data_IF_383660344731
#
_entry.id   IF_383660344731
#
_cell.length_a   1.000
_cell.length_b   1.000
_cell.length_c   1.000
_cell.angle_alpha   90.00
_cell.angle_beta   90.00
_cell.angle_gamma   90.00
#
_symmetry.space_group_name_H-M   'P 1'
#
loop_
_entity.id
_entity.type
_entity.pdbx_description
1 polymer ?
#
# COMPACT_ATOMS: atom_id res chain seq x y z
N UNK A 1 25.65 -8.62 -45.25
CA UNK A 1 24.37 -8.30 -44.09
C UNK A 1 25.10 -8.63 -42.82
N UNK A 2 24.93 -7.33 -42.33
CA UNK A 2 25.77 -7.17 -40.88
C UNK A 2 24.22 -7.28 -40.35
N UNK A 3 24.81 -8.72 -39.31
CA UNK A 3 23.78 -8.94 -38.24
C UNK A 3 24.30 -8.01 -37.05
N UNK A 4 23.58 -6.66 -36.73
CA UNK A 4 23.95 -6.64 -35.59
C UNK A 4 23.27 -7.26 -34.24
N UNK A 5 24.17 -7.77 -33.19
CA UNK A 5 23.13 -8.48 -31.84
C UNK A 5 24.24 -7.39 -31.35
N UNK A 6 22.85 -6.06 -31.11
CA UNK A 6 22.83 -5.56 -30.13
C UNK A 6 22.75 -6.48 -28.68
N UNK A 7 23.81 -6.57 -27.95
CA UNK A 7 23.69 -7.32 -26.53
C UNK A 7 22.91 -6.47 -26.04
N UNK A 8 21.53 -6.65 -25.36
CA UNK A 8 20.56 -5.64 -24.84
C UNK A 8 21.18 -6.53 -23.28
N UNK A 9 21.90 -5.33 -22.58
CA UNK A 9 22.15 -5.03 -21.14
C UNK A 9 20.58 -5.29 -20.12
N UNK A 10 20.66 -6.12 -19.75
CA UNK A 10 19.18 -6.09 -18.60
C UNK A 10 19.63 -5.37 -17.58
N UNK A 11 19.19 -4.54 -17.06
CA UNK A 11 19.42 -3.79 -15.47
C UNK A 11 18.36 -4.40 -14.69
N UNK A 12 18.75 -4.08 -13.42
CA UNK A 12 18.01 -4.55 -12.09
C UNK A 12 17.33 -3.31 -11.24
N UNK A 13 16.40 -3.07 -11.04
CA UNK A 13 15.94 -1.91 -10.15
C UNK A 13 15.44 -2.12 -9.61
N UNK A 14 16.01 -2.49 -7.80
CA UNK A 14 15.94 -2.72 -6.40
C UNK A 14 15.01 -1.84 -5.87
N UNK A 15 14.36 -1.89 -5.21
CA UNK A 15 13.20 -1.45 -4.00
C UNK A 15 14.36 -0.85 -3.14
N UNK A 16 14.76 0.59 -2.44
CA UNK A 16 15.35 0.98 -1.43
C UNK A 16 14.93 0.12 0.21
N UNK A 17 16.26 -0.27 0.58
CA UNK A 17 15.55 -0.89 1.88
C UNK A 17 15.02 -0.15 2.81
N UNK A 18 14.92 1.31 2.95
CA UNK A 18 14.09 1.81 3.86
C UNK A 18 12.39 1.74 3.69
N UNK A 19 12.37 1.48 2.24
CA UNK A 19 11.11 1.34 1.78
C UNK A 19 10.76 -0.18 2.14
N UNK A 20 11.73 -1.27 2.34
CA UNK A 20 11.36 -2.28 3.09
C UNK A 20 10.53 -2.49 4.52
N UNK A 21 10.86 -1.66 5.25
CA UNK A 21 10.35 -1.37 6.36
C UNK A 21 8.61 -1.15 6.36
N UNK A 22 8.09 -0.64 5.69
CA UNK A 22 6.98 -0.51 5.29
C UNK A 22 5.86 -1.53 5.37
N UNK A 23 6.61 -2.85 5.27
CA UNK A 23 5.92 -4.12 5.60
C UNK A 23 6.15 -4.32 6.79
N UNK A 24 4.85 -4.96 6.80
CA UNK A 24 4.70 -5.26 8.62
C UNK A 24 5.23 -7.00 8.62
N UNK A 25 6.42 -6.76 9.61
CA UNK A 25 6.96 -8.16 10.16
C UNK A 25 6.21 -9.45 10.48
N UNK A 26 7.20 -10.35 9.92
CA UNK A 26 6.01 -11.69 10.24
C UNK A 26 5.82 -12.20 11.87
N UNK A 27 6.75 -12.08 12.62
CA UNK A 27 6.38 -11.98 14.18
C UNK A 27 5.06 -10.88 14.35
N UNK A 28 4.72 -9.56 14.02
CA UNK A 28 3.47 -9.37 14.19
C UNK A 28 2.23 -9.11 12.85
N UNK A 29 2.89 -10.11 12.21
CA UNK A 29 1.37 -10.62 11.11
C UNK A 29 0.66 -10.86 11.66
N UNK A 30 0.12 -11.49 12.94
CA UNK A 30 -0.89 -11.48 13.56
C UNK A 30 -0.73 -11.36 14.70
N UNK A 31 -2.14 -9.76 14.69
CA UNK A 31 -2.70 -8.97 15.72
C UNK A 31 -4.40 -9.04 15.65
N UNK A 32 -4.56 -8.88 16.65
CA UNK A 32 -5.94 -8.37 17.10
C UNK A 32 -6.67 -7.02 16.27
N UNK A 33 -7.43 -6.74 16.42
CA UNK A 33 -7.79 -5.41 16.36
C UNK A 33 -9.40 -5.22 16.90
N UNK A 34 -9.47 -4.19 17.69
CA UNK A 34 -10.76 -3.99 18.07
C UNK A 34 -11.49 -2.49 18.01
N UNK A 35 -12.82 -2.39 18.28
CA UNK A 35 -13.88 -1.48 18.22
C UNK A 35 -14.07 -0.65 19.13
N UNK A 36 -14.65 0.40 18.97
CA UNK A 36 -15.46 1.46 20.51
C UNK A 36 -16.28 0.52 21.08
N UNK A 37 -16.48 -0.96 20.74
CA UNK A 37 -18.02 -1.70 21.26
C UNK A 37 -17.45 -3.06 22.02
N UNK A 38 -15.85 -3.30 22.01
CA UNK A 38 -15.03 -4.42 22.47
C UNK A 38 -15.34 -5.66 21.49
N UNK A 39 -15.59 -4.95 20.49
CA UNK A 39 -15.56 -6.46 19.43
C UNK A 39 -14.25 -6.56 18.62
N UNK A 40 -13.84 -7.57 18.74
CA UNK A 40 -12.59 -7.74 18.33
C UNK A 40 -12.19 -8.83 17.29
N UNK A 41 -11.92 -8.57 16.39
CA UNK A 41 -11.48 -9.31 15.22
C UNK A 41 -9.54 -9.17 15.20
N UNK A 42 -9.59 -11.02 14.54
CA UNK A 42 -8.52 -11.37 13.93
C UNK A 42 -8.06 -10.43 12.77
N UNK A 43 -6.51 -9.91 12.55
CA UNK A 43 -6.24 -9.64 11.31
C UNK A 43 -5.04 -10.35 10.88
N UNK A 44 -4.81 -10.99 9.89
CA UNK A 44 -3.68 -11.95 9.40
C UNK A 44 -3.09 -10.97 8.23
N UNK A 45 -1.90 -11.33 8.19
CA UNK A 45 -1.08 -10.41 6.98
C UNK A 45 -0.22 -11.90 6.66
N UNK A 46 -0.45 -11.83 5.45
CA UNK A 46 0.70 -12.77 4.60
C UNK A 46 2.11 -12.57 4.52
N UNK A 47 2.86 -13.59 4.60
CA UNK A 47 4.09 -13.69 3.99
C UNK A 47 4.26 -12.54 2.85
N UNK A 48 5.79 -11.52 2.73
CA UNK A 48 6.06 -10.86 1.60
C UNK A 48 6.79 -11.71 0.66
N UNK A 49 6.48 -11.36 -0.46
CA UNK A 49 6.44 -12.11 -1.74
C UNK A 49 7.04 -10.64 -2.73
N UNK A 50 8.35 -11.45 -2.93
CA UNK A 50 8.81 -10.68 -4.12
C UNK A 50 9.20 -11.12 -5.25
N UNK A 51 8.94 -10.25 -5.84
CA UNK A 51 9.14 -10.54 -7.40
C UNK A 51 9.95 -9.25 -8.70
N UNK A 52 10.29 -9.95 -9.96
CA UNK A 52 11.03 -9.08 -10.68
C UNK A 52 10.06 -8.76 -11.74
N UNK A 53 9.40 -7.94 -11.83
CA UNK A 53 8.58 -7.98 -13.21
C UNK A 53 9.67 -6.99 -14.26
N UNK A 54 8.90 -7.58 -15.72
CA UNK A 54 9.65 -6.58 -16.78
C UNK A 54 9.19 -5.22 -17.09
N UNK A 55 10.12 -4.36 -16.38
CA UNK A 55 9.58 -2.70 -17.03
C UNK A 55 10.29 -2.76 -18.81
N UNK A 56 9.31 -2.37 -19.18
CA UNK A 56 9.18 -2.52 -20.97
C UNK A 56 8.71 -1.41 -21.55
N UNK A 57 10.19 -0.77 -22.29
CA UNK A 57 9.74 -0.06 -23.15
C UNK A 57 9.89 -0.35 -24.59
N UNK A 58 9.32 0.82 -25.08
CA UNK A 58 8.62 0.42 -26.70
C UNK A 58 9.09 1.98 -27.55
N UNK A 59 10.03 1.63 -28.40
CA UNK A 59 10.40 2.69 -29.39
C UNK A 59 9.88 2.42 -30.52
N UNK A 60 8.77 2.75 -31.35
CA UNK A 60 8.32 2.22 -32.80
C UNK A 60 8.01 0.61 -32.94
N UNK A 61 7.35 0.28 -31.71
CA UNK A 61 6.87 -1.41 -31.77
C UNK A 61 8.15 -2.05 -31.63
N UNK A 62 9.14 -1.70 -31.40
CA UNK A 62 10.21 -2.37 -31.20
C UNK A 62 10.17 -2.50 -29.46
N UNK A 63 10.60 -3.90 -28.81
CA UNK A 63 11.26 -3.58 -27.45
C UNK A 63 12.64 -3.10 -27.53
N UNK A 64 12.83 -2.17 -26.26
CA UNK A 64 14.30 -1.36 -26.55
C UNK A 64 14.95 -1.69 -25.24
N UNK A 65 14.42 -2.31 -23.94
CA UNK A 65 14.95 -2.50 -22.92
C UNK A 65 14.33 -3.89 -22.25
N UNK A 66 14.85 -4.17 -21.65
CA UNK A 66 14.77 -5.76 -20.83
C UNK A 66 15.20 -5.50 -19.16
N UNK A 67 14.76 -4.15 -18.56
CA UNK A 67 14.51 -4.22 -17.94
C UNK A 67 14.03 -4.66 -16.24
N UNK A 68 14.69 -5.46 -15.34
CA UNK A 68 14.04 -6.25 -14.25
C UNK A 68 13.80 -4.62 -13.22
N UNK A 69 12.24 -4.65 -12.23
CA UNK A 69 12.03 -4.09 -11.85
C UNK A 69 11.06 -4.98 -10.43
N UNK A 70 12.02 -4.20 -9.04
CA UNK A 70 11.37 -5.31 -7.94
C UNK A 70 9.95 -4.37 -7.91
N UNK A 71 9.36 -6.25 -7.37
CA UNK A 71 7.70 -5.73 -7.09
C UNK A 71 7.87 -6.49 -5.54
N UNK A 72 7.21 -5.97 -4.49
CA UNK A 72 7.30 -6.50 -3.46
C UNK A 72 5.99 -5.98 -2.63
N UNK A 73 5.40 -7.38 -2.38
CA UNK A 73 3.80 -7.04 -2.20
C UNK A 73 3.28 -8.01 -0.62
N UNK A 74 2.83 -7.21 -0.17
CA UNK A 74 2.07 -8.01 1.12
C UNK A 74 0.56 -8.03 1.26
N UNK A 75 -0.17 -9.09 1.26
CA UNK A 75 -1.78 -9.23 1.44
C UNK A 75 -2.07 -9.60 2.66
N UNK A 76 -3.39 -8.86 3.47
CA UNK A 76 -3.88 -9.68 4.54
C UNK A 76 -5.75 -9.37 4.80
N UNK A 77 -6.21 -10.10 5.01
CA UNK A 77 -7.37 -10.25 5.79
C UNK A 77 -7.74 -10.00 7.54
N UNK A 78 -9.10 -9.74 7.43
CA UNK A 78 -9.93 -9.36 8.59
C UNK A 78 -10.72 -10.74 8.58
N UNK A 79 -10.72 -11.23 9.39
CA UNK A 79 -12.02 -12.70 9.98
C UNK A 79 -13.03 -12.23 10.10
N UNK A 80 -13.88 -12.23 9.40
CA UNK A 80 -15.31 -11.98 9.35
C UNK A 80 -15.55 -10.95 8.15
N UNK A 81 -14.38 -10.30 7.31
CA UNK A 81 -14.77 -9.25 6.11
C UNK A 81 -14.54 -10.68 5.01
N UNK A 82 -15.65 -10.33 4.34
CA UNK A 82 -15.49 -11.52 2.90
C UNK A 82 -14.77 -10.50 1.51
N UNK A 83 -13.29 -10.94 1.98
CA UNK A 83 -12.29 -10.29 0.72
C UNK A 83 -10.88 -9.57 1.28
N UNK A 84 -10.14 -9.30 0.20
CA UNK A 84 -8.90 -8.45 0.85
C UNK A 84 -9.15 -7.53 1.64
N UNK A 85 -8.81 -7.41 3.14
CA UNK A 85 -8.74 -5.78 3.39
C UNK A 85 -7.66 -5.27 3.17
N UNK A 86 -6.52 -5.89 3.10
CA UNK A 86 -5.45 -5.28 2.96
C UNK A 86 -4.57 -5.42 1.40
N UNK A 87 -3.89 -5.32 1.02
CA UNK A 87 -2.35 -5.24 0.27
C UNK A 87 -1.75 -3.91 0.30
N UNK A 88 -0.58 -4.03 0.09
CA UNK A 88 0.63 -3.59 0.09
C UNK A 88 1.52 -4.18 -0.96
N UNK A 89 1.90 -2.98 -1.93
CA UNK A 89 2.85 -3.01 -2.96
C UNK A 89 3.86 -2.07 -3.14
N UNK A 90 5.01 -2.22 -2.99
CA UNK A 90 5.85 -1.10 -2.85
C UNK A 90 6.84 -1.99 -4.47
N UNK A 91 6.95 -0.74 -5.49
CA UNK A 91 7.88 -1.36 -7.34
C UNK A 91 8.71 -0.06 -6.94
N UNK A 92 9.90 -0.50 -7.66
CA UNK A 92 10.58 0.73 -8.35
C UNK A 92 10.81 0.46 -9.81
N UNK A 93 9.88 1.95 -10.41
CA UNK A 93 10.47 1.81 -11.56
C UNK A 93 11.60 2.14 -12.65
N UNK A 94 12.28 1.41 -12.91
CA UNK A 94 13.30 1.93 -13.99
C UNK A 94 14.49 2.53 -12.92
N UNK A 95 14.98 2.41 -11.53
CA UNK A 95 15.51 3.19 -10.72
C UNK A 95 15.44 4.71 -10.79
N UNK A 96 14.16 4.92 -11.27
CA UNK A 96 13.81 6.76 -11.00
C UNK A 96 12.38 6.44 -10.56
N UNK A 97 11.86 5.76 -9.89
CA UNK A 97 10.30 6.50 -9.27
C UNK A 97 9.97 4.84 -8.37
N UNK A 98 9.59 5.04 -6.72
CA UNK A 98 9.35 4.12 -6.60
C UNK A 98 7.91 4.36 -5.98
N UNK A 99 7.46 3.35 -6.20
CA UNK A 99 5.92 3.48 -6.41
C UNK A 99 5.53 2.45 -4.68
N UNK A 100 4.44 2.95 -3.91
CA UNK A 100 4.30 2.91 -2.97
C UNK A 100 2.64 2.83 -2.88
N UNK A 101 1.84 1.77 -3.05
CA UNK A 101 0.44 1.42 -3.45
C UNK A 101 -0.26 0.53 -2.16
N UNK A 102 -1.10 1.32 -1.06
CA UNK A 102 -1.41 0.57 -0.30
C UNK A 102 -3.32 0.51 -0.64
N UNK A 103 -3.61 -0.76 -0.98
CA UNK A 103 -4.85 -1.14 -0.66
C UNK A 103 -5.51 -1.27 0.86
N UNK A 104 -6.39 -0.47 1.45
CA UNK A 104 -6.92 -0.85 2.42
C UNK A 104 -8.92 -0.57 2.31
N UNK A 105 -9.46 -1.77 2.45
CA UNK A 105 -11.03 -1.70 2.51
C UNK A 105 -11.75 -1.19 1.14
N UNK A 106 -10.67 -1.59 0.38
CA UNK A 106 -11.55 -0.97 -1.03
C UNK A 106 -10.95 0.71 -1.56
N UNK A 107 -10.20 1.12 -0.52
CA UNK A 107 -9.59 2.32 -1.46
C UNK A 107 -7.87 2.28 -1.36
N UNK A 108 -7.53 2.42 -2.14
CA UNK A 108 -6.05 2.76 -2.94
C UNK A 108 -5.42 3.88 -2.53
N UNK A 109 -4.42 3.99 -1.80
CA UNK A 109 -3.47 4.96 -1.11
C UNK A 109 -2.10 4.63 -1.99
N UNK A 110 -1.79 5.97 -3.28
CA UNK A 110 -0.85 5.72 -3.96
C UNK A 110 0.56 6.79 -3.63
N UNK A 111 1.57 6.48 -3.15
CA UNK A 111 2.55 7.48 -3.11
C UNK A 111 3.80 7.40 -4.14
N UNK A 112 4.42 8.40 -4.96
CA UNK A 112 5.18 8.32 -5.92
C UNK A 112 6.29 9.00 -4.96
N UNK A 113 7.43 8.62 -4.31
CA UNK A 113 8.40 8.85 -3.01
C UNK A 113 9.30 10.24 -4.19
N UNK A 114 9.56 9.57 -5.10
CA UNK A 114 10.51 10.62 -5.81
C UNK A 114 9.86 11.58 -5.64
N UNK A 115 8.46 11.39 -6.45
CA UNK A 115 8.43 13.25 -6.84
C UNK A 115 7.04 13.58 -5.79
N UNK A 116 7.18 12.94 -4.74
CA UNK A 116 5.95 13.19 -3.85
C UNK A 116 4.80 13.32 -3.86
N UNK A 117 4.17 12.79 -5.33
CA UNK A 117 2.72 12.71 -5.71
C UNK A 117 2.04 11.61 -5.12
N UNK A 118 0.67 12.19 -4.28
CA UNK A 118 -0.05 11.10 -3.40
C UNK A 118 -1.50 11.38 -4.06
N UNK A 119 -2.26 10.10 -4.25
CA UNK A 119 -3.07 9.98 -4.38
C UNK A 119 -4.18 8.71 -3.97
N UNK A 120 -5.40 9.18 -3.65
CA UNK A 120 -6.43 8.03 -2.90
C UNK A 120 -7.45 7.97 -4.30
N UNK A 121 -7.57 6.79 -4.13
CA UNK A 121 -8.82 6.42 -5.67
C UNK A 121 -9.54 5.70 -4.69
N UNK A 122 -11.16 5.09 -4.80
CA UNK A 122 -11.68 4.39 -4.71
C UNK A 122 -11.64 3.40 -6.08
N UNK A 123 -11.58 1.85 -5.40
CA UNK A 123 -11.40 0.64 -5.66
C UNK A 123 -12.60 0.16 -6.07
N UNK A 124 -13.54 -0.40 -7.14
CA UNK A 124 -14.77 -0.38 -7.77
C UNK A 124 -14.69 -2.32 -7.43
N UNK A 125 -13.19 -2.69 -7.75
CA UNK A 125 -12.63 -3.75 -7.96
C UNK A 125 -11.29 -4.36 -7.89
N UNK A 126 -10.54 -5.18 -7.64
CA UNK A 126 -9.41 -5.38 -7.94
C UNK A 126 -8.58 -4.85 -8.84
N UNK A 127 -9.43 -5.15 -10.19
CA UNK A 127 -9.12 -4.22 -11.65
C UNK A 127 -9.45 -2.90 -11.90
N UNK A 128 -10.36 -2.00 -11.35
CA UNK A 128 -11.25 -0.96 -11.67
C UNK A 128 -10.60 -0.01 -10.99
N UNK A 129 -9.63 1.11 -11.04
CA UNK A 129 -9.45 2.37 -10.78
C UNK A 129 -10.66 3.09 -10.61
N UNK A 130 -11.66 3.07 -9.53
CA UNK A 130 -12.47 4.37 -9.54
C UNK A 130 -12.27 5.85 -9.52
N UNK A 131 -13.40 6.35 -8.32
CA UNK A 131 -13.50 7.77 -8.49
C UNK A 131 -12.05 8.49 -7.94
N UNK A 132 -11.10 9.20 -8.11
CA UNK A 132 -10.12 10.14 -6.72
C UNK A 132 -11.06 10.92 -5.92
N UNK A 133 -10.52 10.09 -4.54
CA UNK A 133 -10.80 11.06 -3.65
C UNK A 133 -9.83 12.08 -3.07
N UNK A 134 -10.75 13.22 -2.59
CA UNK A 134 -9.78 13.92 -1.81
C UNK A 134 -9.15 13.58 -0.30
N UNK A 135 -7.87 13.57 -0.69
CA UNK A 135 -7.13 13.28 0.88
C UNK A 135 -6.03 13.91 1.47
N UNK A 136 -5.25 13.27 2.27
CA UNK A 136 -3.91 14.09 2.99
C UNK A 136 -3.06 13.31 3.29
N UNK A 137 -1.97 13.21 3.35
CA UNK A 137 -0.94 12.05 3.74
C UNK A 137 0.32 12.89 4.67
N UNK A 138 0.35 12.46 6.21
CA UNK A 138 1.46 13.03 7.05
C UNK A 138 2.25 11.85 7.32
N UNK A 139 3.36 12.07 7.60
CA UNK A 139 4.42 11.61 8.25
C UNK A 139 4.52 11.78 9.86
N UNK A 140 4.14 11.35 10.50
CA UNK A 140 4.31 11.08 11.90
C UNK A 140 5.67 10.50 12.54
N UNK A 141 6.59 11.43 13.33
CA UNK A 141 7.35 10.74 14.12
C UNK A 141 6.87 9.71 14.83
N UNK A 142 5.98 9.63 15.45
CA UNK A 142 4.91 8.30 16.30
C UNK A 142 3.39 8.60 16.26
N UNK A 143 3.30 7.86 16.98
CA UNK A 143 1.32 7.62 17.25
C UNK A 143 1.21 6.32 18.16
N UNK A 144 0.26 6.82 19.29
CA UNK A 144 0.08 6.26 20.51
C UNK A 144 -1.17 5.49 20.28
N UNK A 145 -1.53 4.06 20.88
CA UNK A 145 -2.13 3.61 20.09
C UNK A 145 -2.19 2.25 21.33
N UNK A 146 -3.41 2.59 22.14
CA UNK A 146 -3.67 1.52 23.41
C UNK A 146 -2.48 1.56 24.04
N UNK A 147 -1.60 3.02 24.35
CA UNK A 147 -0.33 2.66 25.66
C UNK A 147 0.64 2.41 24.96
N UNK A 148 0.83 1.62 23.81
CA UNK A 148 1.66 1.22 22.62
C UNK A 148 2.39 2.73 21.81
N UNK A 149 3.44 3.19 21.68
CA UNK A 149 3.79 4.21 21.08
C UNK A 149 4.19 3.67 19.94
N UNK A 150 3.57 3.31 18.59
CA UNK A 150 4.38 3.40 17.22
C UNK A 150 5.43 4.87 16.81
N UNK A 151 6.14 4.15 16.06
CA UNK A 151 7.24 5.11 15.36
C UNK A 151 7.37 5.27 13.68
N UNK A 152 7.45 6.30 12.96
CA UNK A 152 7.40 6.26 11.53
C UNK A 152 5.93 6.00 11.79
N UNK A 153 4.99 6.66 11.58
CA UNK A 153 3.40 6.07 10.95
C UNK A 153 3.09 7.00 9.70
N UNK A 154 2.76 6.60 8.44
CA UNK A 154 1.74 7.19 7.93
C UNK A 154 0.48 7.56 8.41
N UNK A 155 0.07 8.64 8.46
CA UNK A 155 -1.84 9.48 8.18
C UNK A 155 -2.07 9.54 7.22
N UNK A 156 -3.29 8.86 6.71
CA UNK A 156 -3.73 8.81 6.04
C UNK A 156 -5.14 9.57 6.14
N UNK A 157 -5.74 10.24 5.60
CA UNK A 157 -7.23 10.69 5.73
C UNK A 157 -8.00 11.52 4.74
N UNK A 158 -8.88 10.78 4.48
CA UNK A 158 -10.11 10.88 3.68
C UNK A 158 -10.41 12.81 4.11
N UNK A 159 -10.05 13.50 3.17
CA UNK A 159 -11.11 15.18 3.55
C UNK A 159 -12.31 15.67 2.72
N UNK A 160 -12.71 14.48 1.55
CA UNK A 160 -14.15 15.71 1.38
C UNK A 160 -14.76 13.79 1.68
N UNK A 161 -15.43 13.71 2.13
CA UNK A 161 -16.02 12.33 2.68
C UNK A 161 -17.40 12.33 2.10
N UNK A 162 -17.82 13.35 1.31
CA UNK A 162 -19.45 13.52 0.04
C UNK A 162 -18.73 12.83 -0.91
N UNK A 163 -16.88 13.13 -1.72
CA UNK A 163 -16.91 12.56 -2.74
C UNK A 163 -16.89 10.86 -2.28
N UNK A 164 -16.87 10.33 -1.63
CA UNK A 164 -16.77 8.62 -1.76
C UNK A 164 -18.31 8.39 -1.59
N UNK A 165 -18.27 7.04 -2.58
CA UNK A 165 -19.59 6.65 -2.95
C UNK A 165 -19.95 4.93 -1.71
N UNK A 166 -18.99 4.28 -1.17
CA UNK A 166 -19.46 4.04 -0.49
C UNK A 166 -18.81 3.97 1.04
N UNK A 167 -20.05 5.07 1.46
CA UNK A 167 -19.09 5.40 3.27
C UNK A 167 -19.45 4.38 3.99
N UNK A 168 -20.01 3.46 4.22
CA UNK A 168 -20.15 2.75 4.73
C UNK A 168 -19.36 1.61 5.37
N UNK A 169 -18.28 1.46 4.79
CA UNK A 169 -17.02 0.29 4.33
C UNK A 169 -15.59 0.52 4.24
N UNK A 170 -15.57 2.06 4.03
CA UNK A 170 -14.08 2.48 3.81
C UNK A 170 -13.62 3.40 4.90
N UNK A 171 -12.49 3.58 4.80
CA UNK A 171 -11.36 4.30 5.90
C UNK A 171 -11.67 5.74 5.61
N UNK A 172 -12.18 6.34 6.50
CA UNK A 172 -12.23 7.72 6.78
C UNK A 172 -10.77 8.11 6.97
N UNK A 173 -10.31 7.81 8.05
CA UNK A 173 -8.59 7.96 8.41
C UNK A 173 -7.72 6.46 8.37
N UNK A 174 -6.90 6.39 8.38
CA UNK A 174 -5.66 5.42 8.54
C UNK A 174 -4.39 5.91 9.51
N UNK A 175 -4.47 5.02 10.55
CA UNK A 175 -2.68 5.09 10.79
C UNK A 175 -1.75 4.15 10.69
N UNK A 176 -1.16 3.82 9.43
CA UNK A 176 0.23 2.94 9.62
C UNK A 176 1.76 2.80 9.40
N UNK A 177 1.76 2.29 10.43
CA UNK A 177 3.05 1.94 11.08
C UNK A 177 4.08 1.23 10.53
N UNK A 178 5.28 1.79 9.97
CA UNK A 178 6.97 0.87 9.76
C UNK A 178 6.49 -0.61 10.87
N UNK A 179 6.54 -1.27 9.88
CA UNK A 179 7.00 -2.45 10.48
C UNK A 179 5.64 -3.26 10.92
N UNK A 180 4.69 -2.85 11.37
CA UNK A 180 3.30 -2.92 12.16
C UNK A 180 2.41 -3.29 11.49
N UNK A 181 2.02 -2.29 9.74
CA UNK A 181 0.90 -1.82 9.41
C UNK A 181 0.26 -1.04 9.96
N UNK A 182 -0.86 -1.52 9.70
CA UNK A 182 -2.65 -0.42 10.66
C UNK A 182 -2.62 -0.92 11.95
N UNK A 183 -2.67 0.21 12.67
CA UNK A 183 -2.26 0.38 13.64
C UNK A 183 -3.63 0.88 14.52
N UNK A 184 -4.27 2.08 13.52
CA UNK A 184 -5.66 2.64 14.00
C UNK A 184 -6.11 2.82 12.66
N UNK A 185 -7.56 2.90 12.44
CA UNK A 185 -8.45 3.27 11.21
C UNK A 185 -9.84 3.66 11.82
N UNK A 186 -10.19 4.34 11.13
CA UNK A 186 -11.83 4.54 10.74
C UNK A 186 -12.64 4.26 9.78
N UNK A 187 -13.19 3.40 9.85
CA UNK A 187 -14.78 3.06 8.82
C UNK A 187 -16.23 3.81 9.01
N UNK A 188 -16.15 4.42 7.96
CA UNK A 188 -17.50 4.92 7.51
C UNK A 188 -17.54 6.05 8.09
N UNK A 189 -16.56 6.86 8.87
CA UNK A 189 -16.69 8.35 9.57
C UNK A 189 -17.51 8.20 10.73
N UNK A 190 -17.36 6.80 11.37
CA UNK A 190 -17.45 6.28 12.77
C UNK A 190 -17.44 5.06 13.72
N UNK A 191 -16.70 4.43 13.10
CA UNK A 191 -16.20 3.00 13.69
C UNK A 191 -14.81 3.12 14.39
N UNK A 192 -14.66 3.48 14.91
CA UNK A 192 -12.72 3.83 15.42
C UNK A 192 -12.13 2.23 15.76
N UNK A 193 -11.29 1.50 14.95
CA UNK A 193 -10.84 0.28 15.26
C UNK A 193 -8.95 0.72 15.53
N UNK A 194 -8.74 -0.49 16.64
CA UNK A 194 -7.18 0.24 16.79
C UNK A 194 -6.80 -1.60 17.52
N UNK A 195 -5.54 -1.53 16.90
CA UNK A 195 -4.30 -2.55 17.23
C UNK A 195 -4.69 -2.82 18.73
N UNK A 196 -4.74 -4.14 19.31
CA UNK A 196 -4.71 -4.39 20.72
C UNK A 196 -3.59 -4.92 21.22
#
# INVERSE_FOLDING_TARGET
>A
MMVFTSCVKTEYHYVDDSMKEWFVDRDKAVFQVGDQNDIKQDFLINDTLVDMIPAWSYFMFVKTDDDLCENIHQDGRVTYYQGEAYSLSITNYYGTSTHFSLYFYGVCFTLDVENGQFSCTECVDEKSLGKVVPCTLEMLDSHEVNGVTYHDVMHFKITDWDAVSSRNTFPSELYFAKHYGPIEYELGGTVRIKRL
#
